data_IF_880851474961
#
_entry.id   IF_880851474961
#
_cell.length_a   1.000
_cell.length_b   1.000
_cell.length_c   1.000
_cell.angle_alpha   90.00
_cell.angle_beta   90.00
_cell.angle_gamma   90.00
#
_symmetry.space_group_name_H-M   'P 1'
#
loop_
_entity.id
_entity.type
_entity.pdbx_description
1 polymer ?
#
# COMPACT_ATOMS: atom_id res chain seq x y z
N UNK A 1 30.64 6.61 9.75
CA UNK A 1 29.29 6.75 8.94
C UNK A 1 28.55 5.63 8.27
N UNK A 2 27.69 5.23 8.45
CA UNK A 2 26.97 4.14 7.64
C UNK A 2 26.08 4.63 6.73
N UNK A 3 26.17 4.59 5.34
CA UNK A 3 25.54 5.16 4.77
C UNK A 3 24.32 4.21 4.51
N UNK A 4 23.32 4.16 4.72
CA UNK A 4 22.18 3.30 4.96
C UNK A 4 21.41 3.56 3.17
N UNK A 5 22.01 2.54 2.55
CA UNK A 5 21.32 2.35 1.20
C UNK A 5 19.89 1.56 1.75
N UNK A 6 19.06 3.03 1.23
CA UNK A 6 17.63 2.59 2.21
C UNK A 6 17.12 1.80 0.62
N UNK A 7 16.78 0.33 1.22
CA UNK A 7 15.83 -0.41 -0.07
C UNK A 7 15.34 0.34 -1.04
N UNK A 8 14.57 -0.54 -2.28
CA UNK A 8 13.98 0.10 -3.13
C UNK A 8 12.44 0.03 -2.65
N UNK A 9 12.13 -0.81 -1.93
CA UNK A 9 11.11 -1.01 -0.74
C UNK A 9 10.91 0.01 0.40
N UNK A 10 11.93 0.61 0.96
CA UNK A 10 11.73 1.65 1.18
C UNK A 10 11.44 3.08 0.53
N UNK A 11 11.93 3.48 -0.20
CA UNK A 11 11.84 4.44 -1.53
C UNK A 11 10.64 4.10 -1.96
N UNK A 12 10.21 2.83 -2.40
CA UNK A 12 8.49 3.10 -2.51
C UNK A 12 7.55 3.57 -1.59
N UNK A 13 7.82 2.87 -0.17
CA UNK A 13 6.87 2.87 1.19
C UNK A 13 7.17 4.74 1.18
N UNK A 14 8.19 5.77 0.87
CA UNK A 14 8.55 7.15 1.80
C UNK A 14 7.46 7.70 -0.05
N UNK A 15 7.20 7.29 -0.91
CA UNK A 15 6.88 7.81 -1.77
C UNK A 15 5.10 7.82 -2.07
N UNK A 16 5.12 6.39 -1.53
CA UNK A 16 3.59 6.30 -1.50
C UNK A 16 3.01 7.24 -0.27
N UNK A 17 3.53 7.37 1.09
CA UNK A 17 3.58 8.16 2.23
C UNK A 17 3.50 9.70 1.76
N UNK A 18 4.45 10.41 0.67
CA UNK A 18 4.26 11.37 0.29
C UNK A 18 3.03 11.85 -0.68
N UNK A 19 2.95 10.94 -1.71
CA UNK A 19 1.90 11.45 -1.88
C UNK A 19 0.31 10.63 -2.37
N UNK A 20 0.21 9.83 -1.32
CA UNK A 20 -1.14 9.14 -1.07
C UNK A 20 -1.81 10.16 0.07
N UNK A 21 -1.28 11.45 0.23
CA UNK A 21 -1.72 12.34 1.32
C UNK A 21 -2.44 12.16 2.67
N UNK A 22 -1.81 10.75 3.27
CA UNK A 22 -2.00 10.63 4.87
C UNK A 22 -0.82 10.28 5.36
N UNK A 23 -0.49 10.61 6.58
CA UNK A 23 0.13 9.61 7.77
C UNK A 23 -0.37 9.37 8.78
N UNK A 24 -1.93 8.64 8.81
CA UNK A 24 -2.78 7.76 9.00
C UNK A 24 -2.40 6.28 8.64
N UNK A 25 -3.52 5.60 9.62
CA UNK A 25 -3.76 3.79 8.99
C UNK A 25 -3.78 4.01 8.06
N UNK A 26 -3.50 3.51 6.73
CA UNK A 26 -3.73 3.52 5.34
C UNK A 26 -5.37 2.13 5.53
N UNK A 27 -5.89 2.12 4.72
CA UNK A 27 -6.91 0.70 4.43
C UNK A 27 -6.61 -0.26 3.61
N UNK A 28 -4.99 -0.34 3.88
CA UNK A 28 -4.26 -0.83 3.30
C UNK A 28 -2.45 -1.57 3.39
N UNK A 29 -1.96 -2.48 3.65
CA UNK A 29 -0.45 -3.16 3.47
C UNK A 29 -0.26 -3.11 1.96
N UNK A 30 1.26 -2.98 2.67
CA UNK A 30 2.37 -3.04 0.88
C UNK A 30 3.71 -3.76 1.52
N UNK A 31 3.93 -4.78 1.40
CA UNK A 31 5.10 -5.98 2.03
C UNK A 31 5.86 -6.33 0.71
N UNK A 32 7.34 -6.47 1.49
CA UNK A 32 8.16 -7.20 0.64
C UNK A 32 8.66 -8.50 1.24
N UNK A 33 7.78 -9.68 0.01
CA UNK A 33 8.81 -10.91 -0.37
C UNK A 33 10.23 -11.13 -0.66
N UNK A 34 10.73 -11.86 -0.18
CA UNK A 34 11.85 -12.43 -0.87
C UNK A 34 10.88 -13.23 -1.80
N UNK A 35 11.63 -13.75 -2.74
CA UNK A 35 11.06 -14.64 -3.97
C UNK A 35 11.40 -15.97 -3.21
N UNK A 36 10.05 -16.56 -2.89
CA UNK A 36 9.99 -18.07 -2.71
C UNK A 36 9.77 -18.81 -4.26
N UNK A 37 10.75 -19.87 -4.83
CA UNK A 37 10.80 -20.78 -5.57
C UNK A 37 11.14 -19.43 -7.24
N UNK A 38 9.96 -19.08 -7.17
CA UNK A 38 10.43 -18.13 -8.86
C UNK A 38 11.40 -17.40 -9.14
N UNK A 39 12.72 -18.09 -9.58
CA UNK A 39 13.72 -17.42 -10.22
C UNK A 39 14.23 -16.18 -9.82
N UNK A 40 14.51 -16.33 -8.44
CA UNK A 40 15.48 -15.08 -8.01
C UNK A 40 14.95 -13.73 -7.86
N UNK A 41 13.84 -13.33 -7.73
CA UNK A 41 13.48 -11.81 -7.99
C UNK A 41 12.58 -11.63 -6.20
N UNK A 42 12.28 -10.42 -5.85
CA UNK A 42 11.75 -9.96 -5.15
C UNK A 42 10.25 -9.90 -5.60
N UNK A 43 8.82 -9.95 -4.36
CA UNK A 43 7.81 -9.74 -4.46
C UNK A 43 7.20 -8.24 -3.89
N UNK A 44 6.34 -7.47 -4.11
CA UNK A 44 5.94 -6.56 -3.43
C UNK A 44 4.76 -6.91 -3.14
N UNK A 45 4.28 -7.30 -2.24
CA UNK A 45 2.07 -7.76 -2.52
C UNK A 45 1.84 -5.99 -1.91
N UNK A 46 0.41 -6.55 -2.12
CA UNK A 46 0.03 -4.70 -1.49
C UNK A 46 -1.96 -5.62 -0.98
N UNK A 47 -2.47 -5.32 -0.20
CA UNK A 47 -3.70 -6.08 0.29
C UNK A 47 -4.67 -5.34 1.06
N UNK A 48 -5.61 -4.93 1.12
CA UNK A 48 -6.59 -4.20 1.83
C UNK A 48 -6.88 -4.90 2.92
N UNK A 49 -7.49 -3.77 4.18
CA UNK A 49 -7.58 -4.69 5.30
C UNK A 49 -9.37 -4.79 5.39
N UNK A 50 -9.79 -6.04 5.83
CA UNK A 50 -11.14 -6.11 5.60
C UNK A 50 -12.05 -5.68 6.86
N UNK A 51 -10.99 -5.94 7.86
CA UNK A 51 -11.58 -5.44 9.51
C UNK A 51 -11.71 -4.38 9.71
N UNK A 52 -11.20 -3.01 8.07
CA UNK A 52 -10.72 -1.59 8.72
C UNK A 52 -11.87 -0.87 9.46
N UNK A 53 -11.72 -0.38 10.60
CA UNK A 53 -12.66 -0.15 11.57
C UNK A 53 -13.02 1.48 11.51
N UNK A 54 -13.67 2.10 11.64
CA UNK A 54 -14.04 3.36 11.72
C UNK A 54 -13.63 4.09 12.40
N UNK A 55 -12.85 3.95 13.51
CA UNK A 55 -11.86 4.19 14.45
C UNK A 55 -10.35 4.30 13.29
N UNK A 56 -9.98 3.68 12.41
CA UNK A 56 -8.68 3.59 11.54
C UNK A 56 -9.16 4.43 10.65
N UNK A 57 -9.86 4.73 9.97
CA UNK A 57 -10.79 5.46 9.22
C UNK A 57 -10.52 7.34 9.68
N UNK A 58 -10.82 7.52 11.11
CA UNK A 58 -11.06 8.48 11.68
C UNK A 58 -9.27 9.10 11.66
N UNK A 59 -8.74 8.46 12.23
CA UNK A 59 -7.36 8.22 12.22
C UNK A 59 -6.35 8.63 10.59
N UNK A 60 -7.13 8.07 9.95
CA UNK A 60 -6.72 8.18 8.48
C UNK A 60 -6.86 9.60 7.90
N UNK A 61 -8.29 10.34 7.89
CA UNK A 61 -8.92 11.60 7.72
C UNK A 61 -7.98 12.50 8.61
N UNK A 62 -7.79 11.84 10.25
CA UNK A 62 -7.34 13.18 10.33
C UNK A 62 -5.71 13.62 10.37
N UNK A 63 -5.03 12.45 10.26
CA UNK A 63 -3.96 12.90 9.43
C UNK A 63 -3.41 13.02 7.81
N UNK A 64 -4.49 13.13 7.27
CA UNK A 64 -4.46 13.86 5.80
C UNK A 64 -4.22 15.26 5.70
N UNK A 65 -3.89 15.30 4.47
CA UNK A 65 -3.42 16.30 4.07
C UNK A 65 -4.18 17.25 3.80
N UNK A 66 -5.70 16.65 3.67
CA UNK A 66 -6.82 17.71 3.24
C UNK A 66 -6.88 18.40 4.46
N UNK A 67 -7.13 17.49 5.34
CA UNK A 67 -7.41 17.95 7.16
C UNK A 67 -6.64 18.85 7.61
N UNK A 68 -5.34 18.55 7.23
CA UNK A 68 -4.24 19.02 7.94
C UNK A 68 -3.80 20.91 7.01
N UNK A 69 -4.36 21.18 6.16
CA UNK A 69 -4.29 22.42 5.59
C UNK A 69 -5.63 22.85 5.31
N UNK A 70 -6.61 22.41 5.57
CA UNK A 70 -8.41 23.06 5.85
C UNK A 70 -8.12 23.80 7.42
N UNK A 71 -9.05 25.04 7.24
CA UNK A 71 -9.62 25.66 8.58
C UNK A 71 -9.73 25.00 9.23
N UNK A 72 -9.38 25.40 10.50
CA UNK A 72 -9.70 24.55 11.56
C UNK A 72 -10.83 24.21 11.73
N UNK A 73 -11.88 25.46 11.39
CA UNK A 73 -13.64 25.67 11.75
C UNK A 73 -14.33 24.70 10.75
N UNK A 74 -13.69 24.36 9.97
CA UNK A 74 -14.41 23.11 9.66
C UNK A 74 -13.95 22.00 9.27
N UNK A 75 -12.91 21.43 10.09
CA UNK A 75 -12.21 20.33 10.27
C UNK A 75 -13.13 19.03 11.20
N UNK A 76 -13.81 19.55 12.07
CA UNK A 76 -15.26 18.80 12.94
C UNK A 76 -15.82 18.79 11.50
N UNK A 77 -16.23 19.18 10.96
CA UNK A 77 -17.93 18.96 9.75
C UNK A 77 -16.77 17.99 8.89
N UNK A 78 -16.03 18.22 8.44
CA UNK A 78 -15.21 16.79 7.63
C UNK A 78 -15.41 15.70 7.93
N UNK A 79 -14.53 15.56 9.08
CA UNK A 79 -14.49 14.42 9.88
C UNK A 79 -15.97 13.63 9.81
N UNK A 80 -17.09 14.15 10.24
CA UNK A 80 -18.12 14.28 10.63
C UNK A 80 -18.88 13.63 8.94
N UNK A 81 -18.81 14.48 8.06
CA UNK A 81 -19.62 14.24 6.68
C UNK A 81 -18.71 12.89 6.04
N UNK A 82 -17.49 13.25 5.95
CA UNK A 82 -16.58 11.62 5.65
C UNK A 82 -16.75 10.26 6.53
N UNK A 83 -16.94 10.36 7.55
CA UNK A 83 -17.78 8.97 8.25
C UNK A 83 -18.71 8.95 8.10
N UNK A 84 -19.79 9.66 7.48
CA UNK A 84 -20.91 9.56 7.42
C UNK A 84 -21.04 9.24 5.94
N UNK A 85 -20.46 9.79 4.71
CA UNK A 85 -20.26 9.38 3.40
C UNK A 85 -19.65 7.68 3.33
N UNK A 86 -18.66 7.57 3.99
CA UNK A 86 -17.93 6.09 4.08
C UNK A 86 -18.97 5.44 5.00
N UNK A 87 -20.00 5.29 5.79
CA UNK A 87 -20.30 4.20 6.72
C UNK A 87 -21.14 3.33 6.15
N UNK A 88 -21.42 3.19 4.74
CA UNK A 88 -21.98 2.52 3.59
C UNK A 88 -20.75 1.39 3.61
N UNK A 89 -20.88 -0.04 3.81
CA UNK A 89 -20.02 -1.02 3.75
C UNK A 89 -19.37 -0.98 1.97
N UNK A 90 -20.12 -1.28 1.03
CA UNK A 90 -19.75 -1.09 -0.08
C UNK A 90 -19.09 0.27 -1.10
N UNK A 91 -19.25 1.60 0.04
CA UNK A 91 -18.87 2.83 -0.76
C UNK A 91 -17.35 3.12 0.37
N UNK A 92 -17.42 2.38 1.42
CA UNK A 92 -15.73 2.09 2.17
C UNK A 92 -15.12 1.46 1.59
N UNK A 93 -15.63 -0.06 0.69
CA UNK A 93 -14.99 -1.12 0.11
C UNK A 93 -14.36 -0.59 -1.24
N UNK A 94 -15.04 0.05 -1.57
CA UNK A 94 -14.65 1.17 -2.97
C UNK A 94 -13.42 2.33 -3.19
N UNK A 95 -13.99 2.90 -1.92
CA UNK A 95 -12.99 4.26 -1.27
C UNK A 95 -11.37 3.48 -1.13
N UNK A 96 -11.25 2.42 -0.11
CA UNK A 96 -10.55 1.62 0.56
C UNK A 96 -9.53 0.47 -0.87
N UNK A 97 -10.16 0.28 -2.17
CA UNK A 97 -9.69 -0.04 -3.27
C UNK A 97 -9.07 1.25 -3.97
N UNK A 98 -9.70 2.25 -4.35
CA UNK A 98 -8.71 3.44 -4.61
C UNK A 98 -7.90 3.92 -4.07
N UNK A 99 -7.74 3.76 -2.69
CA UNK A 99 -6.29 4.13 -1.99
C UNK A 99 -5.05 3.40 -2.15
N UNK A 100 -5.58 2.01 -2.46
CA UNK A 100 -4.51 0.52 -3.13
C UNK A 100 -4.44 1.07 -4.57
N UNK A 101 -4.97 1.32 -5.21
CA UNK A 101 -4.84 1.49 -6.22
C UNK A 101 -4.00 3.00 -7.00
N UNK A 102 -4.21 3.78 -5.75
CA UNK A 102 -3.07 5.10 -5.95
C UNK A 102 -2.01 4.70 -5.57
N UNK A 103 -1.64 3.71 -4.40
CA UNK A 103 -0.70 3.25 -3.87
C UNK A 103 0.45 2.54 -5.00
N UNK A 104 -0.97 1.84 -5.61
CA UNK A 104 0.02 0.96 -6.66
C UNK A 104 0.39 1.76 -7.82
N UNK A 105 0.17 2.83 -8.46
CA UNK A 105 0.28 3.49 -9.22
C UNK A 105 1.69 4.26 -8.79
N UNK A 106 1.82 5.01 -7.65
CA UNK A 106 3.12 5.38 -6.88
C UNK A 106 4.42 4.51 -6.73
N UNK A 107 3.93 2.93 -6.79
CA UNK A 107 4.36 2.37 -6.82
C UNK A 107 5.22 2.13 -8.11
N UNK A 108 4.52 1.18 -9.08
CA UNK A 108 5.06 0.99 -10.60
C UNK A 108 5.74 2.07 -11.29
N UNK A 109 5.35 3.89 -10.44
CA UNK A 109 5.84 5.08 -11.05
C UNK A 109 7.17 4.97 -10.09
N UNK A 110 7.68 4.14 -9.18
CA UNK A 110 8.90 4.16 -8.31
C UNK A 110 9.67 2.95 -9.11
N UNK A 111 8.71 1.87 -9.02
CA UNK A 111 10.35 0.77 -9.62
C UNK A 111 10.53 1.22 -11.24
N UNK A 112 9.19 2.31 -12.11
CA UNK A 112 9.72 2.53 -13.74
C UNK A 112 11.02 3.87 -13.14
N UNK A 113 11.02 4.61 -12.65
CA UNK A 113 11.95 5.83 -12.28
C UNK A 113 13.14 4.93 -11.69
N UNK A 114 13.00 3.97 -11.04
CA UNK A 114 14.28 3.08 -10.70
C UNK A 114 15.05 2.18 -11.93
N UNK A 115 14.43 2.33 -12.95
CA UNK A 115 14.84 1.23 -14.18
C UNK A 115 14.53 -0.49 -13.76
N UNK A 116 13.59 -0.48 -12.89
CA UNK A 116 13.51 -1.98 -12.49
C UNK A 116 12.57 -2.59 -13.48
N UNK A 117 12.71 -3.73 -14.11
CA UNK A 117 12.16 -4.58 -14.80
C UNK A 117 11.33 -5.13 -13.52
N UNK A 118 9.93 -5.47 -13.86
CA UNK A 118 8.64 -5.83 -13.15
C UNK A 118 7.15 -6.01 -13.94
N UNK A 119 6.55 -7.21 -13.45
CA UNK A 119 5.77 -8.02 -14.23
C UNK A 119 4.24 -7.66 -12.64
N UNK A 120 2.96 -7.63 -13.59
CA UNK A 120 2.00 -7.75 -12.47
C UNK A 120 2.11 -9.63 -12.40
N UNK A 121 1.57 -10.07 -11.41
CA UNK A 121 1.63 -11.55 -10.98
C UNK A 121 0.29 -11.97 -10.49
N UNK A 122 -0.47 -12.54 -11.54
CA UNK A 122 -1.91 -13.39 -11.12
C UNK A 122 -1.52 -14.28 -9.53
N UNK A 123 -2.17 -14.16 -8.70
CA UNK A 123 -2.38 -14.51 -7.43
C UNK A 123 -2.29 -15.91 -7.22
N UNK A 124 -3.25 -16.35 -8.35
CA UNK A 124 -2.86 -18.14 -8.61
C UNK A 124 -1.66 -18.57 -8.86
N UNK A 125 -0.75 -17.58 -9.50
CA UNK A 125 0.82 -18.46 -9.37
C UNK A 125 1.40 -18.09 -8.59
N UNK A 126 1.16 -17.42 -7.48
CA UNK A 126 2.27 -17.10 -5.68
C UNK A 126 1.10 -18.00 -4.53
N UNK A 127 0.75 -18.87 -4.58
CA UNK A 127 0.05 -20.11 -3.27
C UNK A 127 0.96 -19.60 -2.25
N UNK A 128 2.24 -19.52 -2.07
CA UNK A 128 2.71 -19.36 -1.05
C UNK A 128 2.84 -18.54 -0.07
N UNK A 129 2.52 -17.37 -0.73
CA UNK A 129 2.63 -15.56 -0.58
C UNK A 129 1.19 -15.52 0.57
N UNK A 130 0.36 -16.51 -0.64
CA UNK A 130 -1.52 -16.16 -0.27
C UNK A 130 -1.19 -16.91 1.23
N UNK A 131 -1.02 -18.28 1.00
CA UNK A 131 -1.01 -19.11 2.65
C UNK A 131 -0.36 -18.93 3.53
N UNK A 132 0.90 -17.92 3.42
CA UNK A 132 1.63 -16.76 4.32
C UNK A 132 1.12 -16.16 4.95
N UNK A 133 -0.06 -15.29 4.27
CA UNK A 133 -0.67 -14.16 4.34
C UNK A 133 -2.02 -14.98 4.75
N UNK A 134 -2.91 -15.54 4.56
CA UNK A 134 -3.41 -16.36 5.60
C UNK A 134 -2.88 -16.96 6.74
N UNK A 135 -1.78 -17.48 6.67
CA UNK A 135 -1.12 -18.05 8.20
C UNK A 135 -1.43 -17.03 9.43
N UNK A 136 -1.36 -15.43 9.13
CA UNK A 136 -1.64 -14.54 9.82
C UNK A 136 -2.75 -14.19 10.44
N UNK A 137 -2.83 -14.59 11.36
CA UNK A 137 -4.37 -13.83 12.32
C UNK A 137 -4.92 -12.87 12.43
N UNK A 138 -3.75 -12.25 12.37
CA UNK A 138 -3.87 -10.41 12.42
C UNK A 138 -4.56 -9.72 10.93
N UNK A 139 -4.55 -10.86 10.32
CA UNK A 139 -4.34 -9.92 8.45
C UNK A 139 -5.51 -10.44 8.28
N UNK A 140 -6.86 -10.29 8.36
CA UNK A 140 -8.35 -10.48 7.40
C UNK A 140 -7.98 -9.39 6.08
N UNK A 141 -7.32 -9.73 5.23
CA UNK A 141 -6.85 -9.73 3.68
C UNK A 141 -7.45 -9.88 2.53
N UNK A 142 -8.38 -9.00 1.97
CA UNK A 142 -8.97 -9.51 0.46
C UNK A 142 -8.29 -8.53 -0.56
N UNK A 143 -8.36 -9.23 -1.48
CA UNK A 143 -7.96 -8.51 -3.30
C UNK A 143 -6.27 -8.23 -3.08
N UNK A 144 -5.21 -9.60 -2.90
CA UNK A 144 -4.17 -9.14 -2.81
C UNK A 144 -3.66 -9.04 -4.80
N UNK A 145 -2.67 -8.03 -4.53
CA UNK A 145 -2.23 -7.39 -5.92
C UNK A 145 -0.36 -7.97 -5.63
N UNK A 146 0.03 -8.60 -6.92
CA UNK A 146 1.52 -9.17 -6.60
C UNK A 146 2.31 -8.60 -7.34
N UNK A 147 3.44 -7.79 -7.26
CA UNK A 147 4.15 -7.26 -8.21
C UNK A 147 5.59 -8.12 -7.98
N UNK A 148 5.98 -8.90 -9.64
CA UNK A 148 7.47 -9.50 -9.28
C UNK A 148 8.50 -8.58 -9.73
N UNK A 149 9.38 -8.20 -8.82
CA UNK A 149 10.48 -7.17 -9.50
C UNK A 149 11.98 -8.29 -9.46
N UNK A 150 12.33 -7.88 -10.58
CA UNK A 150 13.54 -8.81 -11.29
C UNK A 150 14.61 -7.56 -11.55
N UNK A 151 15.52 -7.72 -9.89
CA UNK A 151 16.84 -7.12 -10.10
C UNK A 151 17.65 -7.33 -11.63
N UNK A 152 18.15 -6.87 -12.41
CA UNK A 152 18.72 -6.75 -13.26
C UNK A 152 20.37 -6.43 -12.40
N UNK A 153 21.09 -7.53 -12.50
CA UNK A 153 22.31 -7.07 -11.98
C UNK A 153 22.84 -5.91 -13.42
N UNK A 154 22.86 -5.18 -13.09
CA UNK A 154 23.50 -3.85 -13.78
C UNK A 154 25.13 -4.82 -13.56
N UNK A 155 25.40 -5.47 -14.46
CA UNK A 155 26.86 -5.96 -14.92
C UNK A 155 27.67 -5.07 -15.46
N UNK A 156 27.74 -3.88 -14.81
CA UNK A 156 28.44 -2.49 -15.42
C UNK A 156 30.25 -3.20 -14.80
N UNK A 157 30.86 -3.70 -16.24
CA UNK A 157 32.22 -3.36 -16.44
C UNK A 157 32.36 -4.56 -17.95
#
# INVERSE_FOLDING_TARGET
MINRVNSLFDVIMENIRKISGSYGLAPYSVMEFPAFEFKGGRFIAMFIWDDYSFSDLEDYLRKSQEYLTMDCLLQDDFITLKLQELSKPAILRQWQQHQLEIALGITLATLKAHRVTFHMIDKSLAPDILQWVEGRNDLILSDVLLIGVQEEHITGA
#
